data_IF_783125554047
#
_entry.id   IF_783125554047
#
_cell.length_a   1.000
_cell.length_b   1.000
_cell.length_c   1.000
_cell.angle_alpha   90.00
_cell.angle_beta   90.00
_cell.angle_gamma   90.00
#
_symmetry.space_group_name_H-M   'P 1'
#
loop_
_entity.id
_entity.type
_entity.pdbx_description
1 polymer ?
#
# COMPACT_ATOMS: atom_id res chain seq x y z
N UNK A 1 -20.38 -22.81 -7.40
CA UNK A 1 -19.28 -22.31 -8.48
C UNK A 1 -18.02 -22.54 -7.35
N UNK A 2 -16.91 -23.53 -8.37
CA UNK A 2 -15.82 -24.24 -7.81
C UNK A 2 -15.11 -22.78 -7.43
N UNK A 3 -14.70 -22.27 -6.32
CA UNK A 3 -13.96 -21.37 -5.95
C UNK A 3 -12.05 -21.50 -6.73
N UNK A 4 -11.65 -20.80 -6.99
CA UNK A 4 -10.61 -21.13 -7.61
C UNK A 4 -9.20 -21.29 -6.55
N UNK A 5 -8.94 -22.41 -6.62
CA UNK A 5 -7.87 -23.17 -5.60
C UNK A 5 -6.65 -21.73 -5.36
N UNK A 6 -6.37 -21.34 -6.23
CA UNK A 6 -5.75 -20.09 -5.78
C UNK A 6 -6.26 -18.96 -4.96
N UNK A 7 -6.86 -18.44 -5.31
CA UNK A 7 -7.75 -17.79 -4.02
C UNK A 7 -8.28 -18.35 -3.39
N UNK A 8 -8.75 -19.67 -3.32
CA UNK A 8 -8.58 -20.40 -1.56
C UNK A 8 -7.40 -20.11 -0.58
N UNK A 9 -6.15 -20.32 -1.74
CA UNK A 9 -5.10 -20.32 -0.81
C UNK A 9 -4.75 -18.73 -0.12
N UNK A 10 -4.62 -17.62 -1.36
CA UNK A 10 -4.56 -15.93 -1.22
C UNK A 10 -5.37 -15.65 0.07
N UNK A 11 -6.90 -16.73 0.27
CA UNK A 11 -8.44 -15.73 1.41
C UNK A 11 -7.29 -16.41 2.80
N UNK A 12 -7.20 -17.60 2.31
CA UNK A 12 -6.79 -18.33 3.57
C UNK A 12 -5.47 -17.88 4.89
N UNK A 13 -3.99 -17.66 3.18
CA UNK A 13 -3.23 -16.59 3.92
C UNK A 13 -3.37 -15.46 4.67
N UNK A 14 -4.17 -14.89 3.65
CA UNK A 14 -4.79 -13.43 4.10
C UNK A 14 -4.92 -13.16 5.70
N UNK A 15 -6.43 -14.87 6.05
CA UNK A 15 -6.62 -14.84 7.68
C UNK A 15 -5.92 -15.39 8.62
N UNK A 16 -4.75 -15.72 8.53
CA UNK A 16 -3.66 -16.61 9.34
C UNK A 16 -3.02 -14.74 9.49
N UNK A 17 -2.40 -14.02 8.27
CA UNK A 17 -1.63 -13.12 8.63
C UNK A 17 -2.54 -11.93 9.64
N UNK A 18 -3.69 -11.80 9.43
CA UNK A 18 -4.43 -11.17 10.09
C UNK A 18 -4.95 -11.32 11.57
N UNK A 19 -5.12 -12.74 12.05
CA UNK A 19 -5.03 -13.81 13.33
C UNK A 19 -3.72 -13.29 13.74
N UNK A 20 -2.31 -13.63 13.19
CA UNK A 20 -1.17 -13.69 13.80
C UNK A 20 -0.33 -12.39 14.67
N UNK A 21 -0.27 -12.51 15.40
CA UNK A 21 0.95 -11.55 16.64
C UNK A 21 2.45 -11.77 15.49
N UNK A 22 2.86 -12.77 14.88
CA UNK A 22 4.31 -13.25 14.13
C UNK A 22 3.97 -13.79 12.64
N UNK A 23 4.23 -13.06 11.93
CA UNK A 23 3.68 -13.22 10.39
C UNK A 23 4.97 -14.64 10.21
N UNK A 24 6.08 -14.09 10.93
CA UNK A 24 7.28 -15.00 10.13
C UNK A 24 6.91 -16.45 10.83
N UNK A 25 6.09 -16.61 11.56
CA UNK A 25 6.10 -18.12 12.35
C UNK A 25 5.37 -19.00 11.27
N UNK A 26 4.34 -18.24 10.69
CA UNK A 26 3.20 -18.68 9.44
C UNK A 26 4.55 -19.55 8.83
N UNK A 27 4.05 -20.80 8.63
CA UNK A 27 4.49 -21.94 7.92
C UNK A 27 3.60 -22.46 6.73
N UNK A 28 4.02 -22.36 5.64
CA UNK A 28 3.01 -23.20 4.44
C UNK A 28 2.64 -24.32 4.69
N UNK A 29 3.02 -24.94 5.46
CA UNK A 29 1.93 -26.40 6.41
C UNK A 29 0.57 -25.57 7.14
N UNK A 30 0.85 -24.30 7.62
CA UNK A 30 -0.17 -23.70 8.35
C UNK A 30 -0.88 -23.15 7.42
N UNK A 31 -0.76 -22.60 6.27
CA UNK A 31 -1.66 -22.30 5.16
C UNK A 31 -1.90 -23.27 4.43
N UNK A 32 -1.81 -24.67 3.94
CA UNK A 32 -2.16 -25.78 3.27
C UNK A 32 -3.31 -26.44 4.13
N UNK A 33 -3.11 -25.98 5.43
CA UNK A 33 -3.86 -26.87 6.59
C UNK A 33 -5.13 -26.16 6.80
N UNK A 34 -5.13 -24.41 6.28
CA UNK A 34 -6.31 -23.69 6.33
C UNK A 34 -7.00 -23.48 5.48
N UNK A 35 -6.21 -23.70 4.45
CA UNK A 35 -6.63 -23.23 2.95
C UNK A 35 -7.55 -24.92 2.65
N UNK A 36 -7.57 -25.85 3.40
CA UNK A 36 -7.89 -27.07 2.95
C UNK A 36 -7.17 -28.21 1.78
N UNK A 37 -5.94 -27.69 1.07
CA UNK A 37 -5.22 -27.71 -0.12
C UNK A 37 -3.75 -28.73 0.59
N UNK A 38 -3.65 -29.55 -0.44
CA UNK A 38 -2.53 -30.73 -0.45
C UNK A 38 -0.88 -29.27 -0.63
N UNK A 39 -0.01 -29.54 0.46
CA UNK A 39 1.57 -28.86 0.23
C UNK A 39 1.92 -28.65 -1.25
N UNK A 40 1.41 -29.50 -1.83
CA UNK A 40 2.07 -29.39 -3.64
C UNK A 40 1.00 -28.57 -4.28
N UNK A 41 -0.11 -28.39 -3.39
CA UNK A 41 -1.08 -26.96 -4.67
C UNK A 41 -0.04 -25.38 -4.06
N UNK A 42 -0.02 -25.37 -3.17
CA UNK A 42 0.83 -24.14 -2.83
C UNK A 42 1.79 -23.69 -3.65
N UNK A 43 3.24 -24.69 -3.82
CA UNK A 43 4.14 -25.07 -4.69
C UNK A 43 3.61 -24.34 -5.76
N UNK A 44 2.77 -25.31 -6.86
CA UNK A 44 2.32 -25.24 -7.96
C UNK A 44 1.74 -23.76 -8.19
N UNK A 45 0.69 -23.03 -7.44
CA UNK A 45 0.42 -21.74 -7.97
C UNK A 45 1.27 -20.73 -7.14
N UNK A 46 2.02 -20.73 -6.57
CA UNK A 46 3.29 -19.67 -5.80
C UNK A 46 4.88 -20.31 -5.39
N UNK A 47 5.75 -19.69 -6.03
CA UNK A 47 6.48 -20.67 -6.35
C UNK A 47 7.82 -20.43 -4.97
N UNK A 48 7.19 -19.34 -3.89
CA UNK A 48 7.92 -19.29 -2.97
C UNK A 48 6.61 -19.03 -1.83
N UNK A 49 7.06 -19.02 -0.31
CA UNK A 49 6.38 -18.44 0.61
C UNK A 49 6.32 -17.25 0.20
N UNK A 50 7.93 -16.22 -0.14
CA UNK A 50 7.82 -15.24 -0.04
C UNK A 50 6.84 -14.03 -1.28
N UNK A 51 6.64 -15.04 -2.22
CA UNK A 51 5.76 -14.77 -3.00
C UNK A 51 4.04 -15.13 -2.80
N UNK A 52 3.93 -15.83 -1.87
CA UNK A 52 2.50 -16.13 -1.96
C UNK A 52 2.19 -14.73 -0.41
N UNK A 53 3.13 -14.55 0.24
CA UNK A 53 2.61 -13.81 1.47
C UNK A 53 2.79 -12.43 0.49
N UNK A 54 3.27 -12.39 -0.78
CA UNK A 54 3.01 -11.24 -1.26
C UNK A 54 2.49 -10.61 -1.57
N UNK A 55 1.77 -11.71 -2.13
CA UNK A 55 0.10 -11.88 -3.17
C UNK A 55 -0.89 -11.55 -2.25
N UNK A 56 -0.59 -12.30 -0.87
CA UNK A 56 -2.15 -12.54 0.18
C UNK A 56 -1.82 -10.68 0.63
N UNK A 57 -0.67 -10.02 0.78
CA UNK A 57 -0.54 -8.80 1.31
C UNK A 57 -1.23 -7.62 0.22
N UNK A 58 -0.88 -8.06 -0.52
CA UNK A 58 -1.39 -7.46 -2.41
C UNK A 58 -2.54 -7.16 -1.88
N UNK A 59 -3.72 -8.70 -2.35
CA UNK A 59 -4.89 -9.10 -2.45
C UNK A 59 -5.58 -7.71 -1.28
N UNK A 60 -5.01 -7.91 0.04
CA UNK A 60 -5.80 -7.49 1.65
C UNK A 60 -5.50 -6.11 0.93
N UNK A 61 -4.26 -5.14 0.20
CA UNK A 61 -4.31 -3.54 0.70
C UNK A 61 -5.22 -3.27 -0.91
N UNK A 62 -5.19 -4.65 -2.43
CA UNK A 62 -6.25 -3.98 -3.25
C UNK A 62 -7.41 -3.54 -2.64
N UNK A 63 -7.84 -4.86 -2.08
CA UNK A 63 -9.49 -4.79 -1.82
C UNK A 63 -9.66 -3.51 -0.54
N UNK A 64 -8.49 -3.29 0.19
CA UNK A 64 -8.92 -1.83 0.95
C UNK A 64 -8.96 -0.79 -0.05
N UNK A 65 -7.88 -0.35 -1.12
CA UNK A 65 -8.07 0.34 -1.91
C UNK A 65 -9.48 0.35 -2.93
N UNK A 66 -9.34 -0.38 -3.59
CA UNK A 66 -10.81 -0.86 -4.11
C UNK A 66 -12.06 -0.27 -3.08
N UNK A 67 -12.32 -0.45 -2.08
CA UNK A 67 -13.19 -0.57 -1.14
C UNK A 67 -12.76 1.23 -0.88
N UNK A 68 -12.00 1.80 -0.72
CA UNK A 68 -11.80 3.07 -0.67
C UNK A 68 -12.50 4.28 -1.76
N UNK A 69 -11.74 3.00 -3.30
CA UNK A 69 -12.23 3.96 -4.32
C UNK A 69 -13.63 4.10 -4.52
N UNK A 70 -14.57 2.34 -4.44
CA UNK A 70 -15.70 2.95 -4.49
C UNK A 70 -16.44 3.53 -3.51
N UNK A 71 -16.03 3.92 -2.31
CA UNK A 71 -16.86 5.03 -1.27
C UNK A 71 -16.74 5.77 -1.89
N UNK A 72 -15.24 6.64 -1.28
CA UNK A 72 -14.85 7.80 -1.14
C UNK A 72 -13.70 8.48 -2.73
N UNK A 73 -13.61 7.48 -3.29
CA UNK A 73 -12.79 8.09 -4.77
C UNK A 73 -13.94 8.33 -6.02
N UNK A 74 -15.24 7.58 -5.86
CA UNK A 74 -16.28 8.39 -6.28
C UNK A 74 -16.83 10.02 -6.37
N UNK A 75 -16.42 10.39 -5.42
CA UNK A 75 -16.79 11.72 -4.98
C UNK A 75 -16.54 13.02 -5.53
N UNK A 76 -17.25 13.00 -6.69
CA UNK A 76 -16.24 14.18 -8.17
C UNK A 76 -16.67 15.47 -7.34
N UNK A 77 -17.27 15.21 -6.50
CA UNK A 77 -17.25 16.79 -5.71
C UNK A 77 -16.31 17.14 -5.00
N UNK A 78 -15.03 16.43 -5.04
CA UNK A 78 -13.67 16.71 -4.09
C UNK A 78 -12.67 16.53 -5.35
N UNK A 79 -11.90 17.49 -4.94
CA UNK A 79 -10.80 18.00 -5.87
C UNK A 79 -10.10 16.96 -5.88
N UNK A 80 -9.37 16.74 -7.27
CA UNK A 80 -8.83 15.43 -7.24
C UNK A 80 -7.45 15.14 -6.38
N UNK A 81 -6.63 16.21 -6.19
CA UNK A 81 -5.33 16.72 -5.04
C UNK A 81 -6.35 15.92 -3.88
N UNK A 82 -7.38 16.46 -3.32
CA UNK A 82 -7.63 15.95 -2.27
C UNK A 82 -8.50 14.55 -2.36
N UNK A 83 -8.54 14.18 -3.39
CA UNK A 83 -9.22 12.30 -3.17
C UNK A 83 -7.86 11.63 -3.43
N UNK A 84 -6.68 12.37 -3.70
CA UNK A 84 -5.40 11.60 -3.58
C UNK A 84 -5.02 11.65 -2.40
N UNK A 85 -4.93 12.85 -1.55
CA UNK A 85 -4.34 12.89 -0.35
C UNK A 85 -4.85 11.83 0.26
N UNK A 86 -6.00 11.75 0.27
CA UNK A 86 -7.11 10.81 1.83
C UNK A 86 -6.32 9.56 1.22
N UNK A 87 -6.64 9.55 -0.72
CA UNK A 87 -6.02 7.98 -0.36
C UNK A 87 -4.69 7.59 -0.05
N UNK A 88 -3.74 8.27 0.11
CA UNK A 88 -2.47 8.19 0.27
C UNK A 88 -2.56 7.95 2.21
N UNK A 89 -3.47 8.81 3.06
CA UNK A 89 -3.98 8.53 4.16
C UNK A 89 -4.38 7.25 4.53
N UNK A 90 -5.26 6.92 3.94
CA UNK A 90 -5.72 5.30 3.90
C UNK A 90 -4.56 4.00 3.74
N UNK A 91 -4.22 4.18 2.68
CA UNK A 91 -3.09 3.22 2.65
C UNK A 91 -1.81 3.27 3.18
N UNK A 92 -1.49 4.56 3.94
CA UNK A 92 -0.55 4.31 4.67
C UNK A 92 -1.05 4.43 6.34
N UNK A 93 -1.79 4.46 6.39
CA UNK A 93 -2.21 4.06 7.79
C UNK A 93 -2.44 2.52 8.24
N UNK A 94 -2.70 2.21 6.67
CA UNK A 94 -3.06 0.34 6.50
C UNK A 94 -1.64 -0.14 6.98
N UNK A 95 -0.65 0.58 6.59
CA UNK A 95 0.92 0.33 6.13
C UNK A 95 1.09 0.67 7.63
N UNK A 96 0.81 1.77 8.73
CA UNK A 96 1.32 1.58 9.96
C UNK A 96 0.52 0.44 10.81
N UNK A 97 -0.93 -0.13 10.74
CA UNK A 97 -1.77 -0.88 11.58
C UNK A 97 -1.09 -2.09 11.25
N UNK A 98 -0.46 -2.31 9.80
CA UNK A 98 0.27 -3.47 9.47
C UNK A 98 1.63 -3.92 8.97
N UNK A 99 2.20 -2.92 9.50
CA UNK A 99 3.87 -2.72 9.39
C UNK A 99 5.01 -4.11 9.96
N UNK A 100 4.27 -5.12 10.55
CA UNK A 100 5.47 -6.62 10.60
C UNK A 100 4.91 -6.72 8.99
N UNK A 101 4.14 -6.61 8.22
CA UNK A 101 3.91 -7.47 6.94
C UNK A 101 4.38 -6.52 5.98
N UNK A 102 4.68 -5.21 6.20
CA UNK A 102 5.46 -4.35 4.92
C UNK A 102 6.64 -5.14 5.07
N UNK A 103 7.44 -5.87 5.25
CA UNK A 103 8.70 -6.29 4.87
C UNK A 103 8.81 -7.13 4.33
N UNK A 104 7.85 -8.30 3.99
CA UNK A 104 7.29 -8.92 2.87
C UNK A 104 7.36 -8.73 1.89
N UNK A 105 6.60 -7.65 1.74
CA UNK A 105 5.98 -6.85 0.73
C UNK A 105 6.92 -5.65 -0.09
N UNK A 106 7.48 -4.84 0.62
CA UNK A 106 8.37 -3.55 0.25
C UNK A 106 9.79 -4.59 -0.46
N UNK A 107 10.07 -5.82 -0.16
CA UNK A 107 11.63 -6.12 -0.35
C UNK A 107 11.08 -6.99 -1.81
N UNK A 108 10.03 -7.99 -1.41
CA UNK A 108 10.09 -8.76 -2.65
C UNK A 108 9.49 -7.62 -4.08
N UNK A 109 8.51 -6.82 -3.62
CA UNK A 109 8.20 -5.64 -4.52
C UNK A 109 9.73 -4.73 -5.37
N UNK A 110 10.74 -4.40 -5.03
CA UNK A 110 11.77 -3.39 -5.40
C UNK A 110 12.78 -4.96 -5.99
N UNK A 111 12.67 -5.94 -5.63
CA UNK A 111 13.56 -6.98 -6.69
C UNK A 111 13.07 -7.95 -7.01
N UNK A 112 11.51 -8.60 -7.03
CA UNK A 112 11.27 -9.30 -7.57
C UNK A 112 9.77 -9.10 -8.62
N UNK A 113 8.69 -8.37 -8.16
CA UNK A 113 7.47 -8.02 -8.63
C UNK A 113 7.59 -7.32 -9.92
N UNK A 114 6.48 -7.53 -10.62
CA UNK A 114 6.27 -6.41 -11.61
C UNK A 114 5.72 -4.59 -10.67
N UNK A 115 5.64 -3.46 -11.32
CA UNK A 115 5.34 -2.18 -10.62
C UNK A 115 4.05 -2.05 -10.25
N UNK A 116 2.68 -2.61 -9.42
CA UNK A 116 1.80 -2.96 -9.46
C UNK A 116 1.14 -1.80 -8.51
N UNK A 117 2.15 -1.48 -7.40
CA UNK A 117 1.98 -0.23 -6.27
C UNK A 117 1.59 0.88 -6.94
N UNK A 118 1.98 1.29 -7.90
CA UNK A 118 1.87 2.66 -8.44
C UNK A 118 0.46 2.90 -9.34
N UNK A 119 -0.21 1.35 -9.88
CA UNK A 119 -1.55 1.63 -10.73
C UNK A 119 -2.47 2.16 -10.22
N UNK A 120 -2.96 2.50 -9.22
CA UNK A 120 -3.85 2.71 -8.55
C UNK A 120 -3.87 4.30 -8.41
N UNK A 121 -2.57 4.73 -8.40
CA UNK A 121 -2.27 6.54 -8.17
C UNK A 121 -2.15 6.92 -9.44
N UNK A 122 -2.08 6.25 -10.43
CA UNK A 122 -1.69 7.15 -11.89
C UNK A 122 -3.19 7.78 -12.24
N UNK A 123 -4.16 7.20 -12.23
CA UNK A 123 -5.33 8.07 -12.53
C UNK A 123 -5.69 9.26 -11.89
N UNK A 124 -5.86 9.27 -10.65
CA UNK A 124 -5.92 10.29 -10.10
C UNK A 124 -4.39 11.50 -9.95
N UNK A 125 -3.24 10.77 -10.15
CA UNK A 125 -2.07 11.89 -10.62
C UNK A 125 -2.46 12.73 -12.03
N UNK A 126 -2.91 12.10 -13.22
CA UNK A 126 -2.95 12.30 -14.51
C UNK A 126 -4.35 13.38 -14.24
N UNK A 127 -5.09 13.48 -13.41
CA UNK A 127 -6.59 14.13 -13.00
C UNK A 127 -6.11 15.18 -12.78
N UNK A 128 -4.90 15.26 -11.38
CA UNK A 128 -4.82 16.36 -10.83
C UNK A 128 -3.68 17.21 -11.58
N UNK A 129 -2.92 16.78 -12.46
CA UNK A 129 -1.69 17.09 -13.57
C UNK A 129 -2.64 18.07 -14.96
N UNK A 130 -3.82 17.42 -15.39
CA UNK A 130 -4.64 17.30 -16.62
C UNK A 130 -3.53 17.73 -17.84
N UNK A 131 -3.59 18.33 -18.90
CA UNK A 131 -2.48 18.16 -19.75
C UNK A 131 -0.89 18.88 -19.80
N UNK A 132 -0.96 19.00 -18.13
CA UNK A 132 0.31 19.83 -18.28
C UNK A 132 1.50 19.37 -17.99
N UNK A 133 1.92 18.04 -17.89
CA UNK A 133 2.72 16.32 -17.84
C UNK A 133 2.45 16.07 -18.86
N UNK A 134 2.99 14.94 -19.44
CA UNK A 134 3.46 13.68 -20.31
C UNK A 134 3.04 12.75 -19.07
N UNK A 135 2.88 11.91 -20.17
CA UNK A 135 2.64 10.31 -19.16
C UNK A 135 3.38 10.13 -18.93
N UNK A 136 5.13 10.14 -19.37
CA UNK A 136 6.26 9.65 -18.78
C UNK A 136 6.45 10.74 -17.26
N UNK A 137 6.00 11.57 -17.07
CA UNK A 137 6.53 12.84 -15.91
C UNK A 137 5.14 12.03 -14.73
N UNK A 138 4.02 11.69 -15.48
CA UNK A 138 3.04 11.55 -14.49
C UNK A 138 3.49 9.98 -13.97
N UNK A 139 3.90 8.76 -14.26
CA UNK A 139 4.25 7.50 -13.72
C UNK A 139 5.85 7.58 -12.83
N UNK A 140 6.30 8.44 -13.64
CA UNK A 140 8.02 8.70 -12.54
C UNK A 140 7.33 9.35 -11.07
N UNK A 141 6.28 10.39 -11.27
CA UNK A 141 5.76 11.04 -10.15
C UNK A 141 5.00 10.34 -8.82
N UNK A 142 3.98 9.16 -9.80
CA UNK A 142 3.24 8.24 -9.23
C UNK A 142 4.28 6.92 -8.21
N UNK A 143 5.92 6.77 -9.49
CA UNK A 143 6.79 5.82 -8.58
C UNK A 143 7.29 6.72 -7.28
N UNK A 144 7.77 7.83 -7.52
CA UNK A 144 8.38 8.47 -6.68
C UNK A 144 7.65 8.49 -5.45
N UNK A 145 6.53 8.94 -5.27
CA UNK A 145 5.62 9.13 -4.37
C UNK A 145 5.38 7.85 -3.75
N UNK A 146 5.32 7.01 -4.23
CA UNK A 146 4.86 5.25 -3.62
C UNK A 146 5.26 4.91 -3.24
N UNK A 147 7.34 4.78 -3.89
CA UNK A 147 8.09 4.31 -3.38
C UNK A 147 9.10 5.11 -2.52
N UNK A 148 8.73 6.18 -1.76
CA UNK A 148 9.69 6.87 -0.82
C UNK A 148 8.55 6.81 0.36
N UNK A 149 6.86 6.66 0.06
CA UNK A 149 6.13 5.99 1.29
C UNK A 149 6.68 4.79 1.90
N UNK A 150 7.11 3.97 0.72
CA UNK A 150 7.18 2.74 1.21
C UNK A 150 8.46 2.51 2.24
N UNK A 151 9.51 3.42 1.60
CA UNK A 151 10.78 3.33 1.68
C UNK A 151 10.77 4.13 3.85
N UNK A 152 10.14 4.70 3.43
CA UNK A 152 9.98 5.44 5.45
C UNK A 152 9.29 4.56 5.94
N UNK A 153 8.06 3.51 5.90
CA UNK A 153 7.19 3.11 6.61
C UNK A 153 8.27 1.15 6.76
N UNK A 154 8.34 1.20 5.69
CA UNK A 154 9.58 0.18 5.56
C UNK A 154 10.53 0.06 6.59
N UNK A 155 11.54 1.22 6.73
CA UNK A 155 12.61 1.44 7.79
C UNK A 155 12.03 2.49 8.60
N UNK A 156 11.04 2.32 9.46
CA UNK A 156 10.75 3.01 10.37
C UNK A 156 11.07 3.68 11.20
N UNK A 157 12.28 2.75 11.72
CA UNK A 157 13.20 3.10 12.91
C UNK A 157 13.92 3.95 12.60
N UNK A 158 14.83 3.54 11.62
CA UNK A 158 15.47 4.37 11.29
C UNK A 158 15.56 6.02 10.75
N UNK A 159 14.06 6.04 9.93
CA UNK A 159 13.84 7.20 10.02
C UNK A 159 12.87 8.01 10.84
N UNK A 160 12.21 7.41 12.00
CA UNK A 160 11.99 7.91 13.16
C UNK A 160 13.51 8.71 13.75
N UNK A 161 14.47 8.06 14.04
CA UNK A 161 15.33 8.12 14.62
C UNK A 161 16.39 9.65 13.34
N UNK A 162 16.53 9.63 12.26
CA UNK A 162 16.44 10.85 11.38
C UNK A 162 16.12 11.88 11.48
N UNK A 163 14.62 11.57 11.17
CA UNK A 163 13.48 12.90 11.72
C UNK A 163 13.17 13.57 13.12
N UNK A 164 13.70 12.56 14.02
CA UNK A 164 13.37 13.03 15.92
C UNK A 164 11.86 12.86 16.27
N UNK A 165 10.91 12.40 14.93
CA UNK A 165 10.17 11.90 15.64
C UNK A 165 9.02 10.42 15.42
N UNK A 166 8.29 9.61 15.68
CA UNK A 166 8.24 8.71 15.34
C UNK A 166 6.88 9.25 14.10
N UNK A 167 7.19 8.29 12.67
CA UNK A 167 6.93 7.98 11.97
C UNK A 167 5.09 7.14 11.17
N UNK A 168 4.93 6.31 12.41
CA UNK A 168 3.94 5.71 12.95
C UNK A 168 2.57 6.35 13.19
N UNK A 169 3.08 7.61 13.79
CA UNK A 169 1.97 8.08 14.74
C UNK A 169 0.82 9.33 13.51
N UNK A 170 -0.40 8.95 13.91
CA UNK A 170 -0.99 9.63 12.81
C UNK A 170 -0.73 10.82 11.97
N UNK A 171 -0.77 11.63 12.92
CA UNK A 171 -0.28 12.76 12.61
C UNK A 171 0.81 12.98 11.86
N UNK A 172 1.82 12.51 12.24
CA UNK A 172 2.96 12.61 12.00
C UNK A 172 3.44 11.87 10.48
N UNK A 173 2.40 10.99 10.35
CA UNK A 173 2.49 10.34 9.04
C UNK A 173 1.93 11.38 8.01
N UNK A 174 -0.12 11.77 8.21
CA UNK A 174 0.15 12.90 7.78
C UNK A 174 0.81 14.77 6.95
N UNK A 175 1.28 14.73 8.19
CA UNK A 175 3.13 15.38 7.92
C UNK A 175 3.90 15.60 6.73
N UNK A 176 3.96 13.72 6.92
CA UNK A 176 5.12 13.30 6.22
C UNK A 176 4.36 13.21 4.61
N UNK A 177 3.13 12.79 4.08
CA UNK A 177 2.38 12.33 3.19
C UNK A 177 2.16 13.92 2.48
N UNK A 178 1.68 15.02 3.53
CA UNK A 178 1.81 16.54 3.44
C UNK A 178 2.72 17.23 2.69
N UNK A 179 4.02 17.20 3.08
CA UNK A 179 5.55 17.04 3.00
C UNK A 179 5.65 16.50 1.20
N UNK A 180 5.54 15.13 1.17
CA UNK A 180 6.16 14.61 -0.25
C UNK A 180 4.76 15.21 -1.36
N UNK A 181 3.48 15.50 -0.82
CA UNK A 181 2.66 16.07 -2.00
C UNK A 181 2.95 17.33 -2.37
N UNK A 182 3.65 18.51 -1.56
CA UNK A 182 4.16 19.58 -1.44
C UNK A 182 5.18 19.58 -2.52
N UNK A 183 5.80 18.98 -2.82
CA UNK A 183 7.11 18.89 -3.10
C UNK A 183 6.36 18.16 -5.10
N UNK A 184 5.49 17.34 -5.11
CA UNK A 184 4.98 17.03 -6.52
C UNK A 184 4.50 17.85 -6.91
N UNK A 185 3.54 18.72 -6.36
CA UNK A 185 2.26 19.94 -6.60
C UNK A 185 2.48 20.50 -5.72
N UNK A 186 3.68 21.80 -6.16
CA UNK A 186 3.53 22.95 -5.07
C UNK A 186 2.52 23.95 -5.26
N UNK A 187 2.04 24.08 -6.28
CA UNK A 187 0.43 25.00 -6.60
C UNK A 187 -0.62 24.45 -5.62
N UNK A 188 -0.32 23.25 -4.70
CA UNK A 188 -1.41 23.25 -3.51
C UNK A 188 -0.87 22.92 -2.19
N UNK A 189 0.38 23.51 -1.92
CA UNK A 189 0.53 23.50 -0.83
C UNK A 189 -0.03 24.40 -0.19
N UNK A 190 -0.81 25.44 -0.83
CA UNK A 190 -1.15 26.53 0.23
C UNK A 190 -3.18 26.70 0.57
N UNK A 191 -3.38 26.04 -0.95
CA UNK A 191 -4.55 25.96 -1.04
C UNK A 191 -5.71 24.88 -0.34
N UNK A 192 -4.63 23.73 0.28
CA UNK A 192 -5.64 22.85 0.87
C UNK A 192 -4.70 22.49 2.38
N UNK A 193 -3.98 23.74 2.87
CA UNK A 193 -3.26 23.15 4.25
C UNK A 193 -4.76 22.97 5.25
N UNK A 194 -4.90 22.34 5.67
CA UNK A 194 -5.59 21.67 6.58
C UNK A 194 -4.57 21.99 7.79
N UNK A 195 -6.04 23.27 8.32
CA UNK A 195 -5.05 24.16 9.51
C UNK A 195 -5.20 23.46 10.72
N UNK A 196 -3.68 23.34 11.72
CA UNK A 196 -4.04 22.69 12.81
C UNK A 196 -4.73 23.45 13.25
N UNK A 197 -5.94 22.68 14.01
CA UNK A 197 -6.43 23.54 15.03
C UNK A 197 -5.31 23.08 16.25
N UNK A 198 -5.10 23.91 16.81
CA UNK A 198 -4.25 24.12 18.15
C UNK A 198 -4.95 23.09 19.34
#
# INVERSE_FOLDING_TARGET
MKTDVKEQILDATVTLLLDSKDPESITVRDIAAAADVQLAMINYYFHSKDELLYQAVGALRNKMAGDWLSVKGKDKKMHPYLRFREMLIALCGMSVKYSQYMRFTVEYELTRAEIVSTQHTIPLIREICGNKRSETSIRITAYEIISTLQLIFFRAKDISAYLGFDVLEYDRMVEIIDTILAIHFPEYKNKYRVSKKL
#
